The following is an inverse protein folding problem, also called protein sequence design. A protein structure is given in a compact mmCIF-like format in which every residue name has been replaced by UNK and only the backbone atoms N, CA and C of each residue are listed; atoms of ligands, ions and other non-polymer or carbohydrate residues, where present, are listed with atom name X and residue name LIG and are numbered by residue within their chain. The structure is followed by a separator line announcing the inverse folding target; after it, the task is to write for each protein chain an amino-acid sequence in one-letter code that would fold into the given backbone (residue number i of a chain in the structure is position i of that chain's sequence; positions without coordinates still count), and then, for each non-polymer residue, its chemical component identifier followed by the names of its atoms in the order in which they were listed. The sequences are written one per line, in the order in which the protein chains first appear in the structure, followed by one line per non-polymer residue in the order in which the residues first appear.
data_IF_493951719298
#
_entry.id   IF_493951719298
#
_cell.length_a   1.000
_cell.length_b   1.000
_cell.length_c   1.000
_cell.angle_alpha   90.00
_cell.angle_beta   90.00
_cell.angle_gamma   90.00
#
_symmetry.space_group_name_H-M   'P 1'
#
loop_
_entity.id
_entity.type
_entity.pdbx_description
1 polymer ?
#
# COMPACT_ATOMS: atom_id res chain seq x y z
N UNK A 1 -2.41 -13.38 9.40
CA UNK A 1 -2.20 -12.51 8.39
C UNK A 1 -0.46 -11.72 8.20
N UNK A 2 -0.42 -11.06 6.96
CA UNK A 2 0.97 -10.78 6.71
C UNK A 2 0.69 -9.34 5.58
N UNK A 3 1.43 -8.33 6.17
CA UNK A 3 1.50 -7.47 4.91
C UNK A 3 2.53 -6.30 4.78
N UNK A 4 2.75 -5.86 4.49
CA UNK A 4 3.95 -4.93 4.64
C UNK A 4 4.24 -3.83 3.63
N UNK A 5 5.37 -2.80 3.85
CA UNK A 5 5.71 -1.69 3.25
C UNK A 5 7.16 -1.42 3.39
N UNK A 6 7.59 -1.08 2.32
CA UNK A 6 9.03 -0.37 2.19
C UNK A 6 9.11 0.82 2.44
N UNK A 7 9.63 1.30 3.63
CA UNK A 7 9.46 2.91 4.19
C UNK A 7 10.44 3.89 3.51
N UNK A 8 9.98 4.36 2.26
CA UNK A 8 10.78 5.79 1.61
C UNK A 8 10.37 6.75 1.50
N UNK A 9 9.24 7.47 2.46
CA UNK A 9 8.42 8.72 2.55
C UNK A 9 7.34 8.48 3.26
N UNK A 10 6.74 9.53 3.11
CA UNK A 10 5.30 9.53 3.51
C UNK A 10 4.39 8.43 2.70
N UNK A 11 3.48 8.06 3.88
CA UNK A 11 2.16 7.03 2.89
C UNK A 11 1.20 7.88 2.49
N UNK A 12 1.01 7.74 1.14
CA UNK A 12 -0.11 7.97 0.53
C UNK A 12 -1.19 6.90 0.27
N UNK A 13 -2.32 7.69 -0.31
CA UNK A 13 -4.01 6.51 -0.37
C UNK A 13 -3.52 5.16 -1.28
N UNK A 14 -3.45 5.61 -1.90
CA UNK A 14 -2.35 4.06 -2.93
C UNK A 14 -1.83 3.07 -2.01
N UNK A 15 -1.28 3.27 -0.31
CA UNK A 15 -0.64 2.57 0.63
C UNK A 15 -1.53 2.28 0.98
N UNK A 16 -2.75 2.97 1.50
CA UNK A 16 -3.70 2.50 2.62
C UNK A 16 -4.43 1.54 2.03
N UNK A 17 -4.80 1.17 0.69
CA UNK A 17 -6.21 0.31 0.05
C UNK A 17 -6.15 -1.14 0.78
N UNK A 18 -4.62 -1.87 0.55
CA UNK A 18 -4.37 -3.28 0.77
C UNK A 18 -4.45 -3.10 2.27
N UNK A 19 -3.77 -2.42 2.94
CA UNK A 19 -4.22 -1.83 4.32
C UNK A 19 -5.65 -1.75 5.20
N UNK A 20 -5.99 -1.23 4.56
CA UNK A 20 -7.70 -1.17 5.05
C UNK A 20 -8.64 -2.70 4.53
N UNK A 21 -8.30 -2.66 3.58
CA UNK A 21 -8.43 -4.35 3.03
C UNK A 21 -8.21 -5.53 4.01
N UNK A 22 -6.82 -5.30 4.75
CA UNK A 22 -6.16 -6.54 5.71
C UNK A 22 -6.53 -5.92 6.73
N UNK A 23 -7.22 -5.15 7.18
CA UNK A 23 -7.97 -4.39 8.49
C UNK A 23 -9.34 -5.04 8.56
N UNK A 24 -10.01 -4.70 7.10
CA UNK A 24 -11.16 -5.45 7.06
C UNK A 24 -11.47 -7.33 6.99
N UNK A 25 -10.29 -7.72 6.81
CA UNK A 25 -9.86 -9.39 6.96
C UNK A 25 -9.82 -9.62 8.19
N UNK A 26 -9.21 -8.69 9.15
CA UNK A 26 -8.55 -9.32 10.37
C UNK A 26 -9.96 -9.00 11.61
N UNK A 27 -11.00 -7.86 11.22
CA UNK A 27 -11.59 -7.73 11.86
C UNK A 27 -12.72 -9.05 12.10
N UNK A 28 -12.90 -9.33 10.61
CA UNK A 28 -13.91 -11.07 10.05
C UNK A 28 -13.16 -11.70 10.65
N UNK A 29 -12.27 -11.95 10.36
CA UNK A 29 -11.90 -13.38 10.57
C UNK A 29 -11.12 -13.36 12.05
N UNK A 30 -11.12 -11.94 13.55
CA UNK A 30 -10.52 -12.50 14.11
C UNK A 30 -9.03 -12.74 13.80
N UNK A 31 -7.87 -12.84 13.28
CA UNK A 31 -6.93 -13.27 13.47
C UNK A 31 -5.29 -12.81 13.23
N UNK A 32 -4.59 -12.78 13.98
CA UNK A 32 -3.23 -12.25 13.95
C UNK A 32 -3.00 -11.59 12.58
N UNK A 33 -2.08 -10.50 12.81
CA UNK A 33 -1.66 -9.37 11.87
C UNK A 33 -0.12 -9.47 12.12
N UNK A 34 0.60 -9.50 11.12
CA UNK A 34 1.79 -8.68 10.91
C UNK A 34 2.03 -8.12 9.77
N UNK A 35 2.50 -6.64 9.92
CA UNK A 35 2.66 -5.63 9.52
C UNK A 35 4.45 -4.96 9.03
N UNK A 36 4.98 -5.43 8.21
CA UNK A 36 6.53 -5.77 8.05
C UNK A 36 6.60 -4.31 7.52
N UNK A 37 7.64 -3.20 8.00
CA UNK A 37 8.39 -2.24 7.51
C UNK A 37 10.41 -2.45 7.71
N UNK A 38 9.74 -2.92 5.93
CA UNK A 38 11.25 -3.34 5.26
C UNK A 38 12.16 -2.27 5.04
N UNK A 39 12.65 -1.15 5.74
CA UNK A 39 13.05 -0.35 6.01
C UNK A 39 14.96 -0.48 6.01
N UNK A 40 15.23 -1.80 5.37
CA UNK A 40 16.75 -2.15 4.97
C UNK A 40 16.91 -2.52 3.60
N UNK A 41 15.72 -2.84 3.17
CA UNK A 41 15.18 -2.85 1.38
C UNK A 41 15.16 -1.89 1.12
N UNK A 42 14.57 -0.29 1.53
CA UNK A 42 14.93 0.84 1.33
C UNK A 42 16.38 1.87 1.13
N UNK A 43 16.97 1.28 2.29
CA UNK A 43 18.09 1.54 2.18
C UNK A 43 18.82 0.83 1.39
N UNK A 44 18.76 -0.34 0.99
CA UNK A 44 19.77 -1.20 -0.46
C UNK A 44 18.88 -0.20 -1.94
N UNK A 45 18.25 -0.19 -2.00
CA UNK A 45 17.53 0.08 -3.19
C UNK A 45 17.55 1.81 -3.04
N UNK A 46 17.48 2.75 -2.15
CA UNK A 46 17.42 4.14 -2.26
C UNK A 46 19.01 4.65 -2.19
N UNK A 47 20.02 4.84 -3.23
CA UNK A 47 21.29 5.35 -2.50
C UNK A 47 21.37 6.56 -1.80
N UNK A 48 20.46 7.61 -1.91
CA UNK A 48 20.14 8.79 -1.10
C UNK A 48 19.43 8.45 0.27
N UNK A 49 19.28 7.69 0.93
CA UNK A 49 18.67 7.16 2.09
C UNK A 49 19.90 6.75 3.05
N UNK A 50 20.08 7.14 4.60
CA UNK A 50 20.36 6.72 5.54
C UNK A 50 19.55 5.55 6.27
N UNK A 51 20.44 4.43 6.77
CA UNK A 51 19.58 3.86 7.83
C UNK A 51 18.34 4.51 9.02
N UNK A 52 19.52 5.45 9.32
CA UNK A 52 18.76 6.08 9.93
C UNK A 52 17.30 6.87 9.77
N UNK A 53 17.71 7.59 8.01
CA UNK A 53 16.08 8.11 7.82
C UNK A 53 15.34 6.90 7.18
N UNK A 54 15.77 5.59 6.95
CA UNK A 54 14.56 4.43 6.54
C UNK A 54 13.66 4.50 7.74
N UNK A 55 14.82 4.32 8.63
CA UNK A 55 14.09 3.97 10.28
C UNK A 55 13.15 4.80 10.22
N UNK A 56 13.15 6.02 10.24
CA UNK A 56 12.71 7.25 10.81
C UNK A 56 11.12 7.21 10.22
N UNK A 57 11.58 6.78 8.81
CA UNK A 57 9.83 6.38 7.51
C UNK A 57 9.50 5.02 8.41
N UNK A 58 9.73 4.48 8.46
CA UNK A 58 9.15 3.35 9.02
C UNK A 58 8.52 3.74 10.84
N UNK A 59 8.87 4.29 11.37
CA UNK A 59 7.90 4.83 12.29
C UNK A 59 6.97 5.73 12.18
N UNK A 60 7.01 6.60 10.96
CA UNK A 60 6.24 7.39 10.77
C UNK A 60 4.80 6.30 9.49
N UNK A 61 5.32 5.60 9.36
CA UNK A 61 4.72 4.59 8.23
C UNK A 61 3.58 3.93 9.26
N UNK A 62 4.27 3.26 10.70
CA UNK A 62 3.95 2.40 11.49
C UNK A 62 2.41 3.14 11.91
N UNK A 63 2.57 4.53 12.08
CA UNK A 63 1.31 5.72 12.71
C UNK A 63 0.34 5.83 11.83
N UNK A 64 0.52 5.95 10.59
CA UNK A 64 -0.34 5.62 9.23
C UNK A 64 -1.02 3.90 9.52
N UNK A 65 -0.48 3.01 9.33
CA UNK A 65 -0.66 1.84 10.02
C UNK A 65 -1.65 1.89 10.69
N UNK A 66 -1.17 2.08 12.05
CA UNK A 66 -2.06 2.12 13.17
C UNK A 66 -2.93 3.03 13.10
N UNK A 67 -3.28 3.87 12.89
CA UNK A 67 -4.38 4.84 12.44
C UNK A 67 -5.20 4.40 11.63
N UNK A 68 -5.26 2.96 10.89
CA UNK A 68 -6.56 3.29 10.12
C UNK A 68 -7.18 1.90 11.23
N UNK A 69 -6.94 2.10 12.24
CA UNK A 69 -7.57 1.36 13.51
C UNK A 69 -7.26 0.11 14.03
N UNK A 70 -6.41 -0.32 13.58
CA UNK A 70 -5.68 -1.78 14.04
C UNK A 70 -5.62 -1.93 15.57
N UNK A 71 -6.02 -3.26 15.72
CA UNK A 71 -5.24 -3.73 17.39
C UNK A 71 -3.93 -4.14 18.13
N UNK A 72 -3.74 -3.44 19.10
CA UNK A 72 -2.42 -4.17 19.42
C UNK A 72 -2.18 -5.57 19.77
N UNK A 73 -3.42 -5.80 20.38
CA UNK A 73 -3.44 -7.63 21.07
C UNK A 73 -3.36 -8.72 20.07
N UNK A 74 -3.54 -8.37 18.84
CA UNK A 74 -3.73 -9.22 17.61
C UNK A 74 -3.02 -8.55 15.92
N UNK A 75 -2.02 -7.59 16.58
CA UNK A 75 -1.83 -7.15 15.22
C UNK A 75 0.10 -6.56 16.05
N UNK A 76 1.00 -6.96 15.52
CA UNK A 76 2.43 -6.58 15.23
C UNK A 76 3.13 -6.27 14.43
N UNK A 77 3.81 -5.18 14.56
CA UNK A 77 4.97 -4.01 13.69
C UNK A 77 6.07 -4.40 13.71
N UNK A 78 6.44 -5.27 12.51
CA UNK A 78 7.59 -5.64 12.51
C UNK A 78 8.56 -4.28 11.56
N UNK A 79 10.26 -4.32 12.41
CA UNK A 79 11.04 -3.14 11.85
C UNK A 79 12.00 -4.16 11.12
N UNK A 80 12.35 -4.55 10.28
CA UNK A 80 13.71 -5.51 10.05
C UNK A 80 15.10 -5.76 10.29
N UNK A 81 15.27 -4.15 10.64
CA UNK A 81 16.50 -3.79 11.32
C UNK A 81 16.36 -4.15 12.76
N UNK A 82 15.08 -3.60 13.65
CA UNK A 82 15.01 -4.03 14.50
C UNK A 82 14.65 -5.48 15.40
N UNK A 83 14.11 -6.27 14.37
CA UNK A 83 13.71 -7.56 14.60
C UNK A 83 14.30 -8.67 13.87
N UNK A 84 15.24 -8.02 13.56
CA UNK A 84 16.49 -9.11 12.77
C UNK A 84 17.04 -10.76 13.32
N UNK A 85 16.88 -10.67 14.85
CA UNK A 85 17.11 -11.40 15.83
C UNK A 85 16.35 -12.59 15.12
N UNK A 86 14.77 -12.28 15.26
CA UNK A 86 14.05 -13.18 14.98
C UNK A 86 13.32 -13.66 13.54
N UNK A 87 13.72 -12.45 12.87
CA UNK A 87 14.07 -12.99 11.11
C UNK A 87 15.00 -14.12 10.72
N UNK A 88 16.08 -13.44 10.75
CA UNK A 88 17.31 -14.05 10.60
C UNK A 88 17.69 -15.69 10.49
N UNK A 89 17.24 -16.35 11.23
CA UNK A 89 17.28 -17.96 11.30
C UNK A 89 16.48 -18.23 10.03
N UNK A 90 15.08 -17.40 10.31
CA UNK A 90 14.23 -18.01 8.85
C UNK A 90 14.42 -17.46 7.78
N UNK A 91 15.26 -16.42 7.81
CA UNK A 91 15.05 -15.79 6.53
C UNK A 91 16.67 -16.89 6.01
N UNK A 92 17.38 -16.99 6.73
CA UNK A 92 18.44 -18.06 6.30
C UNK A 92 18.24 -19.31 5.84
N UNK A 93 16.75 -19.79 6.27
CA UNK A 93 16.64 -21.32 5.86
C UNK A 93 16.19 -21.30 4.72
N UNK A 94 15.01 -19.99 3.99
CA UNK A 94 15.06 -19.38 2.78
C UNK A 94 15.94 -19.63 1.94
N UNK A 95 16.89 -18.42 2.35
CA UNK A 95 17.79 -18.24 1.61
C UNK A 95 18.63 -19.62 0.88
N UNK A 96 18.66 -20.77 1.99
CA UNK A 96 20.13 -21.81 1.16
C UNK A 96 18.73 -22.66 0.45
N UNK A 97 17.76 -22.08 0.00
CA UNK A 97 16.48 -22.57 -1.07
C UNK A 97 16.62 -21.80 -2.03
N UNK A 98 17.06 -20.50 -2.19
CA UNK A 98 17.17 -19.45 -3.28
C UNK A 98 18.49 -19.93 -4.04
N UNK A 99 18.46 -20.07 -5.21
CA UNK A 99 19.68 -19.92 -6.11
C UNK A 99 19.59 -18.61 -6.71
N UNK A 100 21.50 -17.91 -6.85
CA UNK A 100 21.48 -16.59 -7.33
C UNK A 100 20.70 -16.89 -8.84
N UNK A 101 20.95 -18.09 -9.50
CA UNK A 101 20.19 -18.00 -10.81
C UNK A 101 18.63 -17.15 -10.73
N UNK A 102 17.51 -17.93 -9.62
CA UNK A 102 16.75 -17.95 -9.64
C UNK A 102 15.99 -16.62 -9.51
N UNK A 103 17.13 -15.67 -8.34
CA UNK A 103 16.77 -14.00 -7.98
C UNK A 103 17.26 -13.14 -8.88
N UNK A 104 17.84 -13.86 -9.64
CA UNK A 104 18.21 -12.75 -10.66
C UNK A 104 17.42 -13.02 -12.20
N UNK A 105 16.53 -13.84 -12.53
CA UNK A 105 15.21 -14.58 -13.53
C UNK A 105 14.51 -13.82 -12.86
N UNK A 106 13.77 -13.86 -11.38
CA UNK A 106 12.63 -12.99 -11.11
C UNK A 106 12.70 -11.32 -10.88
N UNK A 107 13.65 -11.47 -10.26
CA UNK A 107 14.00 -9.82 -10.28
C UNK A 107 14.48 -8.98 -11.10
N UNK A 108 15.21 -9.13 -12.18
CA UNK A 108 15.69 -8.78 -13.18
C UNK A 108 17.70 -8.64 -12.49
N UNK A 109 18.23 -8.73 -11.64
CA UNK A 109 19.02 -8.35 -11.06
C UNK A 109 20.36 -8.47 -11.99
N UNK A 110 21.09 -7.30 -12.17
CA UNK A 110 22.69 -7.76 -12.48
C UNK A 110 24.22 -8.01 -11.73
N UNK A 111 25.16 -8.23 -12.12
CA UNK A 111 26.62 -8.47 -11.06
C UNK A 111 26.34 -7.57 -10.42
N UNK A 112 25.89 -5.92 -10.47
CA UNK A 112 26.39 -4.68 -9.93
C UNK A 112 24.91 -4.36 -9.14
N UNK A 113 23.98 -5.35 -8.96
CA UNK A 113 23.02 -5.30 -7.35
C UNK A 113 23.66 -5.93 -6.27
N UNK A 114 23.46 -4.86 -5.61
CA UNK A 114 24.00 -4.96 -4.14
C UNK A 114 23.56 -6.46 -3.50
N UNK A 115 24.15 -7.19 -2.73
CA UNK A 115 24.17 -8.13 -1.82
C UNK A 115 22.69 -8.43 -1.18
N UNK A 116 22.75 -6.88 -0.18
CA UNK A 116 21.91 -6.83 0.35
C UNK A 116 19.98 -6.87 -0.27
N UNK A 117 19.84 -6.57 -2.14
CA UNK A 117 19.13 -6.72 -2.20
C UNK A 117 18.84 -8.33 -2.74
N UNK A 118 19.55 -8.92 -3.03
CA UNK A 118 19.42 -10.36 -3.15
C UNK A 118 18.92 -11.08 -2.04
N UNK A 119 19.45 -10.83 -1.23
CA UNK A 119 18.89 -11.64 0.36
C UNK A 119 17.57 -11.20 0.72
N UNK A 120 17.61 -9.83 0.78
CA UNK A 120 16.11 -9.20 0.99
C UNK A 120 14.65 -9.87 0.70
N UNK A 121 14.37 -10.76 -0.27
CA UNK A 121 13.45 -11.67 -0.65
C UNK A 121 13.25 -13.02 0.41
N UNK A 122 14.44 -13.38 0.74
CA UNK A 122 14.24 -14.36 1.91
C UNK A 122 13.57 -13.13 3.52
N UNK A 123 14.44 -12.27 3.46
CA UNK A 123 13.79 -11.53 4.64
C UNK A 123 12.33 -10.86 4.28
N UNK A 124 11.84 -10.73 3.27
CA UNK A 124 10.19 -10.12 3.02
C UNK A 124 9.40 -11.64 3.21
N UNK A 125 10.06 -12.98 2.92
CA UNK A 125 9.45 -13.74 3.52
C UNK A 125 9.11 -14.38 4.77
N UNK A 126 10.31 -13.99 5.56
CA UNK A 126 9.94 -14.62 6.95
C UNK A 126 9.07 -14.61 8.26
N UNK A 127 8.59 -13.42 7.74
CA UNK A 127 7.44 -13.00 8.52
C UNK A 127 6.33 -13.95 8.39
N UNK A 128 5.99 -14.41 7.26
CA UNK A 128 5.18 -15.93 6.46
C UNK A 128 5.31 -17.03 7.57
N UNK A 129 6.56 -17.16 8.47
CA UNK A 129 6.84 -18.44 9.02
C UNK A 129 7.08 -18.32 10.45
N UNK A 130 6.68 -17.17 11.07
CA UNK A 130 6.70 -17.08 12.85
C UNK A 130 5.95 -17.56 13.17
N UNK A 131 5.11 -17.92 12.79
CA UNK A 131 3.85 -18.54 13.38
C UNK A 131 4.03 -19.85 12.52
N UNK A 132 3.93 -21.11 12.96
CA UNK A 132 3.52 -22.28 12.39
C UNK A 132 2.01 -22.56 12.18
N UNK A 133 1.56 -21.33 11.81
CA UNK A 133 0.18 -21.38 11.00
C UNK A 133 -0.02 -20.99 9.20
N UNK A 134 -1.19 -21.55 8.76
CA UNK A 134 -1.40 -20.87 7.35
C UNK A 134 -1.78 -19.39 7.35
N UNK A 135 -0.85 -18.51 6.24
CA UNK A 135 -1.20 -17.28 6.05
C UNK A 135 -1.58 -16.65 4.96
N UNK A 136 -2.27 -15.75 4.93
CA UNK A 136 -2.98 -14.80 4.02
C UNK A 136 -2.18 -13.61 4.22
N UNK A 137 -1.97 -13.68 2.60
CA UNK A 137 -1.29 -12.09 2.32
C UNK A 137 -1.97 -11.33 1.67
N UNK A 138 -2.45 -10.38 1.78
CA UNK A 138 -3.03 -9.15 0.68
C UNK A 138 -1.99 -8.31 0.20
N UNK A 139 -1.96 -8.00 -0.77
CA UNK A 139 -0.83 -7.90 -1.46
C UNK A 139 -0.95 -6.84 -3.04
N UNK A 140 -0.03 -5.97 -3.25
CA UNK A 140 -0.81 -5.46 -4.60
C UNK A 140 0.36 -6.03 -6.06
N UNK A 141 -0.07 -6.12 -6.92
CA UNK A 141 0.55 -7.41 -7.78
C UNK A 141 1.84 -7.36 -8.43
N UNK A 142 2.50 -6.38 -7.87
CA UNK A 142 3.92 -6.08 -7.89
C UNK A 142 5.21 -6.65 -7.13
N UNK A 143 4.37 -7.08 -6.06
CA UNK A 143 4.89 -7.66 -4.97
C UNK A 143 4.73 -9.13 -5.00
N UNK A 144 4.01 -9.67 -6.14
CA UNK A 144 3.70 -11.19 -6.32
C UNK A 144 4.87 -12.04 -6.36
N UNK A 145 6.15 -11.45 -7.31
CA UNK A 145 7.61 -11.85 -7.55
C UNK A 145 8.17 -12.35 -6.23
N UNK A 146 7.95 -11.83 -4.88
CA UNK A 146 8.72 -12.38 -4.14
C UNK A 146 7.77 -13.49 -3.53
N UNK A 147 6.54 -13.41 -3.52
CA UNK A 147 5.75 -14.61 -2.82
C UNK A 147 5.71 -15.69 -3.45
N UNK A 148 5.48 -15.68 -4.50
CA UNK A 148 5.62 -16.72 -5.48
C UNK A 148 6.88 -17.61 -5.83
N UNK A 149 8.19 -16.79 -5.23
CA UNK A 149 9.74 -17.57 -4.53
C UNK A 149 9.40 -18.21 -3.25
N UNK A 150 8.71 -17.49 -2.47
CA UNK A 150 8.53 -17.86 -0.83
C UNK A 150 7.26 -19.07 -0.83
N UNK A 151 6.19 -19.56 -1.68
CA UNK A 151 5.56 -20.37 -2.18
C UNK A 151 6.20 -21.60 -2.70
N UNK A 152 7.48 -21.38 -3.68
CA UNK A 152 8.41 -22.54 -4.22
C UNK A 152 9.28 -23.29 -3.06
N UNK A 153 9.61 -22.31 -2.30
CA UNK A 153 10.72 -22.51 -0.82
C UNK A 153 10.02 -23.41 0.02
N UNK A 154 8.27 -22.98 0.42
CA UNK A 154 8.18 -23.23 1.88
C UNK A 154 8.03 -24.99 1.78
N UNK A 155 7.27 -25.61 0.97
CA UNK A 155 7.35 -27.20 1.15
C UNK A 155 8.93 -27.69 1.38
N UNK A 156 9.73 -27.13 0.69
CA UNK A 156 11.09 -27.09 1.32
C UNK A 156 11.93 -27.05 2.25
N UNK A 157 11.40 -26.37 3.05
CA UNK A 157 11.79 -26.20 4.40
C UNK A 157 10.67 -26.57 5.44
N UNK A 158 9.68 -27.16 5.22
CA UNK A 158 8.73 -28.25 5.77
C UNK A 158 7.24 -26.87 6.41
N UNK A 159 7.19 -25.84 5.40
CA UNK A 159 6.48 -24.86 5.96
C UNK A 159 5.31 -25.17 4.38
N UNK A 160 3.78 -24.61 5.36
CA UNK A 160 3.01 -24.42 4.21
C UNK A 160 2.83 -23.24 3.42
N UNK A 161 2.53 -23.30 1.97
CA UNK A 161 2.63 -22.33 1.04
C UNK A 161 1.76 -21.33 1.71
N UNK A 162 1.90 -20.17 1.49
CA UNK A 162 1.20 -18.88 1.95
C UNK A 162 0.17 -18.69 1.07
N UNK A 163 -1.29 -18.00 1.54
CA UNK A 163 -2.37 -17.86 0.35
C UNK A 163 -2.25 -15.94 -0.02
N UNK A 164 -2.31 -15.69 -1.44
CA UNK A 164 -2.57 -14.59 -1.83
C UNK A 164 -3.36 -14.09 -1.95
N UNK A 165 -4.16 -12.63 -1.92
CA UNK A 165 -4.71 -11.97 -2.43
C UNK A 165 -4.25 -10.68 -3.39
N UNK A 166 -4.68 -10.71 -4.46
CA UNK A 166 -3.67 -9.29 -5.29
C UNK A 166 -5.08 -8.43 -4.86
N UNK A 167 -4.76 -6.80 -4.99
CA UNK A 167 -5.16 -5.57 -5.27
C UNK A 167 -4.96 -4.68 -6.22
N UNK A 168 -5.93 -4.52 -6.98
CA UNK A 168 -5.81 -3.66 -8.00
C UNK A 168 -5.28 -2.07 -7.17
N UNK A 169 -4.80 -1.44 -8.02
CA UNK A 169 -3.58 -0.31 -7.57
C UNK A 169 -4.74 0.91 -7.61
N UNK A 170 -4.43 1.62 -6.86
CA UNK A 170 -5.64 2.95 -7.42
C UNK A 170 -4.61 3.68 -8.51
N UNK A 171 -4.53 4.39 -9.44
CA UNK A 171 -4.14 4.94 -10.59
C UNK A 171 -3.09 5.97 -9.79
N UNK A 172 -2.58 7.14 -10.46
CA UNK A 172 -1.79 7.90 -10.60
C UNK A 172 -2.43 9.11 -10.74
N UNK A 173 -2.85 10.57 -9.81
CA UNK A 173 -3.74 11.17 -10.35
C UNK A 173 -3.30 11.76 -11.80
N UNK A 174 -2.23 11.41 -12.73
CA UNK A 174 -2.08 11.97 -13.94
C UNK A 174 -3.16 10.78 -15.19
N UNK A 175 -4.04 9.62 -14.50
CA UNK A 175 -4.98 9.18 -15.64
C UNK A 175 -4.07 7.66 -15.20
N UNK A 176 -5.05 6.64 -16.33
CA UNK A 176 -4.66 5.05 -16.35
C UNK A 176 -2.98 4.72 -16.92
N UNK A 177 -2.64 4.08 -16.35
CA UNK A 177 -1.37 2.90 -16.50
C UNK A 177 -0.48 4.01 -15.56
N UNK A 178 -0.45 5.18 -15.15
CA UNK A 178 0.52 5.77 -13.82
C UNK A 178 0.38 5.16 -12.84
N UNK A 179 1.85 4.78 -12.44
CA UNK A 179 2.18 4.35 -11.25
C UNK A 179 2.10 5.71 -10.19
N UNK A 180 1.55 5.32 -8.77
CA UNK A 180 1.84 7.21 -7.72
C UNK A 180 3.13 6.41 -7.79
N UNK A 181 3.81 7.51 -7.79
CA UNK A 181 5.19 7.69 -7.29
C UNK A 181 5.46 8.62 -6.46
N UNK A 182 6.20 8.55 -4.96
CA UNK A 182 6.83 9.78 -3.98
C UNK A 182 7.76 10.33 -4.56
N UNK A 183 8.46 10.32 -6.15
CA UNK A 183 9.28 11.16 -6.31
C UNK A 183 8.54 12.43 -7.25
N UNK A 184 7.15 12.22 -7.68
CA UNK A 184 5.99 13.47 -8.35
C UNK A 184 5.10 13.81 -7.25
N UNK A 185 5.93 15.02 -6.00
CA UNK A 185 4.90 14.93 -4.89
C UNK A 185 3.15 15.38 -5.53
N UNK A 186 2.88 16.29 -6.58
CA UNK A 186 1.92 16.43 -7.10
C UNK A 186 1.01 15.23 -7.75
N UNK A 187 1.23 14.25 -7.84
CA UNK A 187 0.82 13.31 -8.76
C UNK A 187 0.35 12.34 -7.64
N UNK A 188 0.04 12.53 -6.32
CA UNK A 188 -0.60 11.70 -5.02
C UNK A 188 -0.62 12.35 -4.31
N UNK A 189 -1.71 11.64 -3.29
CA UNK A 189 -2.30 12.44 -1.87
C UNK A 189 -1.63 11.41 -1.23
N UNK A 190 -0.99 12.55 -0.37
CA UNK A 190 -0.52 12.37 1.08
C UNK A 190 -1.49 11.75 1.78
N UNK A 191 -0.93 11.13 3.25
CA UNK A 191 -2.17 11.31 4.33
C UNK A 191 -1.69 12.39 5.40
N UNK A 192 -0.65 12.79 4.80
CA UNK A 192 -0.33 14.58 5.55
C UNK A 192 -0.78 15.99 4.87
N UNK A 193 -1.31 15.59 3.67
CA UNK A 193 -1.80 16.48 2.77
C UNK A 193 -2.96 17.76 3.52
N UNK A 194 -2.86 19.09 3.23
CA UNK A 194 -3.98 19.73 4.21
C UNK A 194 -4.99 19.86 2.98
N UNK A 195 -6.44 19.44 3.59
CA UNK A 195 -7.68 20.32 2.67
C UNK A 195 -7.53 20.94 1.55
N UNK A 196 -6.51 21.80 1.51
CA UNK A 196 -5.99 23.11 0.38
C UNK A 196 -5.19 22.32 -0.82
N UNK A 197 -4.46 21.43 -0.13
CA UNK A 197 -3.12 21.00 -0.98
C UNK A 197 -3.88 20.02 -1.45
N UNK A 198 -5.11 18.49 -0.79
CA UNK A 198 -5.59 17.86 -1.62
C UNK A 198 -6.96 18.26 -2.93
N UNK A 199 -7.40 19.56 -2.27
CA UNK A 199 -8.17 20.01 -3.33
C UNK A 199 -7.71 20.88 -4.56
N UNK A 200 -6.45 21.51 -4.49
CA UNK A 200 -5.20 21.69 -5.43
C UNK A 200 -4.75 20.24 -6.06
N UNK A 201 -4.59 19.74 -5.27
CA UNK A 201 -3.85 18.54 -6.42
C UNK A 201 -5.38 17.74 -7.56
N UNK A 202 -6.75 17.68 -6.70
CA UNK A 202 -7.33 17.02 -7.33
C UNK A 202 -7.92 17.97 -8.67
N UNK A 203 -8.01 18.93 -8.58
CA UNK A 203 -8.30 20.15 -9.51
C UNK A 203 -7.34 19.91 -10.61
N UNK A 204 -6.02 20.94 -10.26
CA UNK A 204 -5.36 20.50 -11.53
C UNK A 204 -4.90 19.09 -11.66
N UNK A 205 -4.03 18.19 -10.88
CA UNK A 205 -3.90 17.16 -11.65
C UNK A 205 -4.45 15.98 -12.11
N UNK A 206 -5.51 15.71 -11.06
CA UNK A 206 -6.25 14.27 -11.62
C UNK A 206 -6.65 14.33 -13.20
N UNK A 207 -6.28 13.74 -14.01
CA UNK A 207 -6.84 13.18 -14.96
C UNK A 207 -8.87 12.83 -15.00
N UNK A 208 -8.71 13.93 -16.10
CA UNK A 208 -10.76 13.57 -16.35
C UNK A 208 -11.02 13.29 -17.52
N UNK A 209 -12.32 12.36 -17.25
CA UNK A 209 -12.24 11.11 -18.30
C UNK A 209 -13.67 11.90 -19.40
N UNK A 210 -13.76 13.71 -18.62
CA UNK A 210 -14.74 14.53 -19.51
C UNK A 210 -14.59 15.15 -20.66
N UNK A 211 -15.26 15.89 -20.83
CA UNK A 211 -15.03 16.61 -22.68
C UNK A 211 -14.37 18.20 -21.52
N UNK A 212 -13.93 18.63 -22.64
CA UNK A 212 -13.27 19.69 -22.18
C UNK A 212 -14.54 21.44 -21.79
N UNK A 213 -15.31 21.24 -22.95
CA UNK A 213 -16.83 22.45 -22.68
C UNK A 213 -17.84 21.31 -22.02
N UNK A 214 -18.61 22.27 -21.56
CA UNK A 214 -19.77 21.93 -20.82
C UNK A 214 -20.57 21.27 -21.97
N UNK A 215 -20.80 21.98 -22.93
CA UNK A 215 -21.97 21.46 -23.98
C UNK A 215 -21.92 20.04 -24.72
N UNK A 216 -20.58 19.97 -24.64
CA UNK A 216 -19.97 18.67 -25.36
C UNK A 216 -20.22 17.12 -24.36
N UNK A 217 -19.57 17.73 -22.67
CA UNK A 217 -19.84 17.09 -22.18
C UNK A 217 -21.34 16.26 -21.50
N UNK A 218 -22.38 18.04 -21.80
CA UNK A 218 -23.85 16.97 -21.44
C UNK A 218 -24.14 16.60 -22.23
N UNK A 219 -23.48 16.53 -23.55
CA UNK A 219 -24.53 15.48 -25.25
C UNK A 219 -23.27 14.52 -24.95
N UNK A 220 -22.29 14.41 -25.01
CA UNK A 220 -21.82 13.17 -25.26
C UNK A 220 -21.16 12.25 -23.85
N UNK A 221 -21.36 12.91 -22.29
CA UNK A 221 -20.57 12.13 -21.42
C UNK A 221 -19.25 12.67 -21.37
N UNK A 222 -18.75 12.28 -19.87
CA UNK A 222 -17.50 11.69 -19.57
C UNK A 222 -17.36 9.79 -19.61
N UNK A 223 -16.37 9.58 -19.76
CA UNK A 223 -15.90 7.79 -19.48
C UNK A 223 -15.67 7.76 -18.09
N UNK A 224 -16.29 7.08 -16.76
CA UNK A 224 -16.14 6.77 -15.29
C UNK A 224 -14.73 5.76 -15.56
N UNK A 225 -14.18 4.67 -16.24
CA UNK A 225 -13.38 4.13 -17.13
C UNK A 225 -11.79 4.24 -16.96
N UNK A 226 -12.13 5.90 -17.31
CA UNK A 226 -10.85 6.44 -17.51
C UNK A 226 -10.66 7.51 -16.46
N UNK A 227 -11.12 7.82 -15.74
CA UNK A 227 -11.43 9.01 -14.66
C UNK A 227 -10.91 8.96 -13.25
N UNK A 228 -10.14 9.35 -13.23
CA UNK A 228 -9.04 9.19 -11.93
C UNK A 228 -10.37 9.37 -10.24
N UNK A 229 -11.10 10.36 -10.56
CA UNK A 229 -11.82 11.00 -9.43
C UNK A 229 -12.69 9.68 -9.14
N UNK A 230 -13.66 9.52 -10.77
CA UNK A 230 -13.87 7.78 -10.34
C UNK A 230 -13.70 6.82 -9.74
N UNK A 231 -12.52 6.67 -10.15
CA UNK A 231 -11.42 5.36 -9.58
C UNK A 231 -11.62 5.39 -8.16
N UNK A 232 -10.89 6.51 -7.64
CA UNK A 232 -11.06 6.47 -6.49
C UNK A 232 -11.93 6.64 -5.51
N UNK A 233 -12.96 7.20 -6.18
CA UNK A 233 -14.77 7.19 -5.40
C UNK A 233 -14.71 5.01 -5.53
N UNK A 234 -14.80 4.78 -6.08
CA UNK A 234 -15.04 3.06 -6.54
C UNK A 234 -14.34 2.25 -5.67
N UNK A 235 -12.36 2.81 -5.64
CA UNK A 235 -12.14 1.11 -5.11
C UNK A 235 -12.00 1.69 -3.61
N UNK A 236 -12.20 3.11 -2.86
CA UNK A 236 -11.91 3.76 -2.17
C UNK A 236 -12.68 4.26 -0.61
N UNK A 237 -13.37 5.31 -1.46
CA UNK A 237 -14.42 6.47 -0.89
C UNK A 237 -15.67 6.04 -1.23
N UNK A 238 -16.33 5.38 -1.82
CA UNK A 238 -17.88 5.55 -1.94
C UNK A 238 -17.88 4.06 -1.26
N UNK A 239 -18.51 3.59 -0.31
CA UNK A 239 -19.05 2.42 0.32
C UNK A 239 -20.04 1.80 -0.09
N UNK A 240 -21.25 3.24 -1.17
CA UNK A 240 -22.50 2.98 -1.15
C UNK A 240 -22.52 2.62 -2.67
N UNK A 241 -22.75 1.11 -3.16
CA UNK A 241 -22.55 0.51 -4.25
C UNK A 241 -24.00 1.80 -5.33
N UNK A 242 -25.22 2.00 -4.66
CA UNK A 242 -26.40 2.47 -5.20
C UNK A 242 -25.74 4.21 -5.61
N UNK A 243 -24.75 4.69 -5.08
CA UNK A 243 -24.70 5.74 -4.96
C UNK A 243 -23.17 5.61 -6.13
N UNK A 244 -22.45 4.92 -5.96
CA UNK A 244 -21.67 4.97 -6.92
C UNK A 244 -21.88 4.40 -8.17
N UNK A 245 -22.91 3.73 -8.61
CA UNK A 245 -23.92 3.36 -9.45
C UNK A 245 -24.31 4.93 -9.91
N UNK A 246 -24.96 5.81 -9.44
CA UNK A 246 -25.94 7.15 -9.47
C UNK A 246 -24.48 8.19 -9.95
N UNK A 247 -23.49 8.07 -9.27
CA UNK A 247 -22.31 8.60 -10.32
C UNK A 247 -21.60 8.78 -11.87
N UNK A 248 -21.62 7.14 -11.68
CA UNK A 248 -21.26 6.84 -12.41
C UNK A 248 -22.26 7.00 -14.09
N UNK A 249 -23.56 6.36 -13.53
CA UNK A 249 -24.69 6.69 -14.81
C UNK A 249 -24.55 8.49 -14.98
N UNK A 250 -24.88 9.42 -13.65
CA UNK A 250 -24.78 10.81 -14.10
C UNK A 250 -23.76 11.13 -14.66
N UNK A 251 -22.42 10.60 -14.55
CA UNK A 251 -21.32 11.28 -15.21
C UNK A 251 -21.36 11.04 -16.85
N UNK A 252 -21.58 9.10 -16.99
CA UNK A 252 -21.77 8.54 -18.45
C UNK A 252 -22.60 9.14 -19.10
N UNK A 253 -23.22 10.11 -18.74
CA UNK A 253 -24.93 10.55 -19.37
C UNK A 253 -24.33 11.90 -19.71
N UNK A 254 -23.66 12.67 -18.84
CA UNK A 254 -23.29 14.34 -19.20
C UNK A 254 -24.21 15.09 -17.89
N UNK A 255 -24.75 14.32 -17.32
CA UNK A 255 -25.49 15.03 -16.02
C UNK A 255 -24.74 15.40 -14.90
N UNK A 256 -23.33 14.79 -14.54
CA UNK A 256 -22.97 15.10 -13.95
C UNK A 256 -21.70 15.41 -14.69
N UNK A 257 -20.90 17.14 -14.01
CA UNK A 257 -20.06 17.37 -14.85
C UNK A 257 -18.81 17.09 -14.14
N UNK A 258 -17.35 17.12 -14.82
CA UNK A 258 -16.38 16.54 -13.95
C UNK A 258 -16.19 17.57 -12.68
N UNK A 259 -16.60 19.06 -12.26
CA UNK A 259 -15.80 19.10 -11.40
C UNK A 259 -16.98 19.08 -10.03
N UNK A 260 -18.22 18.49 -10.62
CA UNK A 260 -18.98 18.05 -9.57
C UNK A 260 -18.36 16.99 -9.37
N UNK A 261 -17.81 15.85 -10.02
CA UNK A 261 -17.26 14.63 -9.87
C UNK A 261 -16.17 14.63 -8.58
N UNK A 262 -15.42 15.81 -9.59
CA UNK A 262 -14.02 15.71 -8.40
C UNK A 262 -14.18 16.55 -7.24
N UNK A 263 -15.16 17.54 -6.90
CA UNK A 263 -15.68 17.97 -5.71
C UNK A 263 -16.45 16.57 -4.17
N UNK A 264 -17.26 15.94 -5.11
CA UNK A 264 -17.32 15.01 -4.43
C UNK A 264 -16.02 13.68 -3.98
N UNK A 265 -15.35 13.73 -4.56
CA UNK A 265 -13.68 13.46 -3.95
C UNK A 265 -13.47 13.85 -3.18
N UNK A 266 -12.85 15.03 -3.53
CA UNK A 266 -11.94 15.97 -2.45
C UNK A 266 -13.01 15.81 -1.13
N UNK A 267 -14.44 16.07 -0.98
CA UNK A 267 -15.29 16.05 0.13
C UNK A 267 -14.74 14.93 0.98
N UNK A 268 -14.82 13.56 0.28
CA UNK A 268 -14.71 12.34 0.84
C UNK A 268 -13.34 12.18 1.24
N UNK A 269 -12.36 12.28 0.24
CA UNK A 269 -10.44 11.97 0.81
C UNK A 269 -10.73 13.13 2.33
N UNK A 270 -11.02 14.37 2.16
CA UNK A 270 -10.97 14.94 3.10
C UNK A 270 -11.19 14.88 4.88
N UNK A 271 -12.85 14.45 4.57
CA UNK A 271 -13.22 13.74 5.83
C UNK A 271 -12.48 12.62 6.17
N UNK A 272 -11.94 11.58 5.12
CA UNK A 272 -11.15 10.27 5.59
C UNK A 272 -9.80 10.94 6.61
N UNK A 273 -9.10 11.94 5.20
CA UNK A 273 -7.83 12.55 6.10
C UNK A 273 -7.59 12.84 6.99
N UNK A 274 -8.80 14.08 7.83
CA UNK A 274 -8.99 14.43 9.04
C UNK A 274 -8.98 13.20 9.81
N UNK A 275 -9.89 12.48 10.14
CA UNK A 275 -9.96 11.36 11.03
C UNK A 275 -8.96 10.66 10.90
N UNK A 276 -8.31 10.54 10.02
CA UNK A 276 -6.83 9.21 10.08
C UNK A 276 -5.42 9.98 10.95
N UNK A 277 -5.71 11.50 10.12
CA UNK A 277 -4.33 12.51 11.01
C UNK A 277 -4.81 12.23 12.14
N UNK A 278 -6.30 12.73 12.89
CA UNK A 278 -6.47 12.58 14.26
C UNK A 278 -6.12 11.25 15.01
N UNK A 279 -6.38 10.08 14.33
CA UNK A 279 -5.96 9.13 14.63
C UNK A 279 -4.51 8.63 15.05
N UNK A 280 -3.59 9.08 13.79
CA UNK A 280 -2.12 9.49 13.61
C UNK A 280 -1.62 9.99 15.28
N UNK A 281 -1.95 10.97 15.42
CA UNK A 281 -1.83 11.64 16.43
C UNK A 281 -1.73 10.65 17.41
N UNK A 282 -3.07 10.28 17.75
CA UNK A 282 -3.46 9.34 19.04
C UNK A 282 -2.37 7.91 19.41
N UNK A 283 -2.01 7.49 17.95
CA UNK A 283 -1.03 6.48 17.44
C UNK A 283 0.93 6.46 18.05
N UNK A 284 0.78 7.92 18.45
CA UNK A 284 2.00 8.00 18.85
C UNK A 284 1.82 7.51 20.34
N UNK A 285 1.17 7.54 21.11
CA UNK A 285 1.10 7.10 22.65
C UNK A 285 1.58 5.88 22.58
N UNK A 286 0.64 4.99 21.31
CA UNK A 286 0.56 3.64 21.71
C UNK A 286 1.22 2.60 20.90
N UNK A 287 2.49 2.89 20.36
CA UNK A 287 3.31 2.79 19.22
C UNK A 287 3.94 1.16 19.62
N UNK A 288 4.37 1.78 20.81
CA UNK A 288 4.88 0.35 21.31
C UNK A 288 4.41 -0.67 21.71
N UNK A 289 2.99 -0.64 21.98
CA UNK A 289 2.31 -1.88 21.98
C UNK A 289 2.13 -2.64 20.57
N UNK A 290 2.56 -2.13 19.96
CA UNK A 290 2.07 -2.47 18.26
C UNK A 290 3.70 -3.12 17.84
N UNK A 291 4.82 -2.65 18.51
CA UNK A 291 6.25 -3.60 18.14
C UNK A 291 6.28 -4.56 18.71
N UNK A 292 7.08 -5.37 17.49
CA UNK A 292 7.60 -7.10 17.91
C UNK A 292 8.43 -7.15 18.48
N UNK A 293 8.39 -7.81 19.62
CA UNK A 293 9.21 -7.88 20.65
C UNK A 293 9.94 -9.45 20.16
N UNK A 294 11.17 -9.47 20.34
CA UNK A 294 12.18 -10.23 19.73
C UNK A 294 11.88 -11.85 21.06
#
# INVERSE_FOLDING_TARGET
MYTGRGPSGHTHIGHLVPWVFAKWLQDKFNVNMYFQLTDDEKFYSKQNLSLEETKKFAYENALDFIALGFKPENTKIIIDTENIQTLYPIAAQIAKKINFSNTKAVFGFTNDTNIGMIFYTSLQSAPCFIEDKPVLIPLGVDQDPHFRLTRDVAPKIGKPKPALIHNIMIPSLQGPGGKMSASKENTTIYTTDSPDVVKMKINKYAFSGGKPDVEQHRKEGGNPDIDVSYQYLRIFFEPDDNALKKIHDDYKSGKMLTGELKAILIEKINNFLKIHQENREKARDKIDKFLFEN
#
